data_IF_277540415873
#
_entry.id   IF_277540415873
#
_cell.length_a   1.000
_cell.length_b   1.000
_cell.length_c   1.000
_cell.angle_alpha   90.00
_cell.angle_beta   90.00
_cell.angle_gamma   90.00
#
_symmetry.space_group_name_H-M   'P 1'
#
loop_
_entity.id
_entity.type
_entity.pdbx_description
1 polymer ?
#
# COMPACT_ATOMS: atom_id res chain seq x y z
N UNK A 1 1.12 -52.11 5.36
CA UNK A 1 1.93 -53.29 5.47
C UNK A 1 1.40 -54.24 3.96
N UNK A 2 2.28 -54.69 3.20
CA UNK A 2 2.02 -55.65 2.61
C UNK A 2 1.22 -56.87 2.92
N UNK A 3 0.30 -57.30 2.42
CA UNK A 3 -0.42 -58.71 2.89
C UNK A 3 0.44 -59.98 1.87
N UNK A 4 1.46 -60.40 2.23
CA UNK A 4 1.56 -61.24 1.53
C UNK A 4 1.28 -62.69 2.40
N UNK A 5 0.62 -63.00 1.32
CA UNK A 5 -0.19 -64.58 1.52
C UNK A 5 1.45 -65.72 1.46
N UNK A 6 1.91 -66.49 2.22
CA UNK A 6 3.07 -67.28 2.03
C UNK A 6 2.46 -68.89 1.73
N UNK A 7 3.38 -69.06 0.85
CA UNK A 7 2.25 -70.75 0.04
C UNK A 7 3.26 -71.10 0.14
N UNK A 8 4.74 -71.43 0.24
CA UNK A 8 5.84 -71.83 -0.23
C UNK A 8 7.02 -71.62 0.84
N UNK A 9 7.63 -72.90 1.18
CA UNK A 9 9.25 -72.60 1.89
C UNK A 9 10.03 -71.22 1.38
N UNK A 10 10.39 -70.83 -0.21
CA UNK A 10 10.74 -70.57 -0.23
C UNK A 10 10.40 -68.45 -0.25
N UNK A 11 9.08 -68.66 0.09
CA UNK A 11 8.18 -67.26 -0.09
C UNK A 11 8.89 -66.70 1.46
N UNK A 12 9.00 -67.69 2.48
CA UNK A 12 9.33 -67.46 3.96
C UNK A 12 11.01 -66.69 3.89
N UNK A 13 11.91 -67.00 2.78
CA UNK A 13 12.78 -66.73 2.68
C UNK A 13 12.88 -65.54 2.34
N UNK A 14 12.36 -64.66 1.25
CA UNK A 14 11.78 -63.86 0.60
C UNK A 14 11.42 -62.53 1.89
N UNK A 15 10.39 -63.47 2.45
CA UNK A 15 9.81 -62.58 3.61
C UNK A 15 11.00 -61.42 4.85
N UNK A 16 11.79 -62.91 5.18
CA UNK A 16 12.86 -62.80 6.44
C UNK A 16 13.22 -61.85 5.29
N UNK A 17 14.06 -61.50 4.12
CA UNK A 17 15.06 -60.82 3.63
C UNK A 17 14.21 -59.55 3.43
N UNK A 18 13.40 -59.23 3.35
CA UNK A 18 12.71 -58.28 3.16
C UNK A 18 12.04 -57.33 4.64
N UNK A 19 12.09 -58.57 6.30
CA UNK A 19 11.90 -57.75 7.16
C UNK A 19 12.93 -57.53 7.97
N UNK A 20 14.41 -58.29 7.31
CA UNK A 20 15.58 -57.11 7.28
C UNK A 20 15.90 -56.13 7.24
N UNK A 21 15.70 -55.98 5.84
CA UNK A 21 16.01 -54.68 5.16
C UNK A 21 14.96 -54.00 5.60
N UNK A 22 13.86 -53.55 5.94
CA UNK A 22 13.11 -53.25 6.74
C UNK A 22 13.31 -52.33 8.29
N UNK A 23 13.91 -53.81 8.72
CA UNK A 23 14.68 -53.55 9.95
C UNK A 23 15.93 -52.60 10.15
N UNK A 24 16.56 -53.00 9.24
CA UNK A 24 17.96 -52.43 8.99
C UNK A 24 17.13 -50.39 8.50
N UNK A 25 16.51 -50.28 7.48
CA UNK A 25 16.02 -49.04 7.35
C UNK A 25 15.74 -48.33 8.15
N UNK A 26 14.88 -48.91 8.98
CA UNK A 26 14.01 -48.51 10.71
C UNK A 26 14.78 -48.06 11.50
N UNK A 27 16.15 -48.94 11.85
CA UNK A 27 17.23 -48.70 12.96
C UNK A 27 17.97 -47.28 12.19
N UNK A 28 18.09 -47.17 10.66
CA UNK A 28 18.99 -45.73 9.94
C UNK A 28 18.07 -44.75 10.40
N UNK A 29 16.87 -44.63 9.89
CA UNK A 29 15.81 -43.32 10.54
C UNK A 29 15.60 -43.50 12.08
N UNK A 30 16.00 -44.19 12.71
CA UNK A 30 16.14 -43.77 13.97
C UNK A 30 17.21 -43.17 14.49
N UNK A 31 18.52 -43.62 14.15
CA UNK A 31 19.57 -42.89 14.46
C UNK A 31 19.31 -41.76 13.44
N UNK A 32 19.05 -41.32 12.38
CA UNK A 32 19.07 -39.84 11.77
C UNK A 32 18.12 -39.33 13.04
N UNK A 33 17.43 -39.49 13.23
CA UNK A 33 16.32 -38.75 14.32
C UNK A 33 17.27 -38.84 15.55
N UNK A 34 17.72 -39.44 16.04
CA UNK A 34 18.33 -39.15 17.37
C UNK A 34 19.63 -38.59 17.23
N UNK A 35 19.84 -38.33 16.09
CA UNK A 35 21.48 -37.45 15.83
C UNK A 35 20.71 -35.49 15.13
N UNK A 36 19.38 -35.47 14.96
CA UNK A 36 19.24 -34.60 14.54
C UNK A 36 18.80 -33.82 16.08
N UNK A 37 18.21 -34.52 16.64
CA UNK A 37 17.45 -34.13 17.43
C UNK A 37 18.65 -33.52 18.71
N UNK A 38 20.13 -34.42 19.13
CA UNK A 38 21.12 -34.21 19.57
C UNK A 38 21.33 -32.48 19.06
N UNK A 39 21.49 -32.37 17.45
CA UNK A 39 22.31 -31.55 16.84
C UNK A 39 21.27 -29.99 17.38
N UNK A 40 19.81 -30.09 17.25
CA UNK A 40 18.98 -29.70 17.71
C UNK A 40 18.97 -28.78 19.06
N UNK A 41 19.29 -29.97 19.96
CA UNK A 41 19.60 -29.82 21.41
C UNK A 41 21.13 -28.73 21.61
N UNK A 42 22.16 -29.63 20.85
CA UNK A 42 23.58 -28.25 20.91
C UNK A 42 23.04 -27.07 20.70
N UNK A 43 22.52 -26.95 19.15
CA UNK A 43 21.57 -25.49 18.61
C UNK A 43 21.52 -24.24 19.83
N UNK A 44 20.16 -24.95 20.30
CA UNK A 44 19.62 -24.38 21.42
C UNK A 44 20.39 -24.22 22.65
N UNK A 45 21.17 -25.35 22.98
CA UNK A 45 22.48 -24.70 23.74
C UNK A 45 23.35 -23.72 23.99
N UNK A 46 23.98 -23.15 22.32
CA UNK A 46 25.16 -23.00 21.77
C UNK A 46 25.07 -21.61 22.26
N UNK A 47 24.40 -20.71 22.66
CA UNK A 47 24.23 -19.54 22.82
C UNK A 47 24.33 -19.02 24.63
N UNK A 48 23.58 -20.20 24.99
CA UNK A 48 23.95 -20.28 27.01
C UNK A 48 25.45 -20.79 26.99
N UNK A 49 25.99 -21.43 26.32
CA UNK A 49 27.18 -21.82 26.59
C UNK A 49 28.56 -20.85 25.83
N UNK A 50 28.44 -20.02 24.88
CA UNK A 50 29.22 -18.74 24.40
C UNK A 50 28.61 -17.57 25.42
N UNK A 51 28.12 -17.77 26.37
CA UNK A 51 27.94 -16.10 27.07
C UNK A 51 28.60 -16.47 28.27
N UNK A 52 28.65 -17.77 29.08
CA UNK A 52 28.78 -17.96 30.59
C UNK A 52 28.16 -17.71 31.17
N UNK A 53 28.61 -17.60 32.43
CA UNK A 53 27.77 -17.26 33.80
C UNK A 53 27.46 -15.50 33.28
N UNK A 54 26.34 -15.45 33.71
CA UNK A 54 25.74 -13.81 33.33
C UNK A 54 25.63 -13.26 34.92
N UNK A 55 26.13 -12.54 35.42
CA UNK A 55 25.99 -11.38 36.38
C UNK A 55 24.70 -10.76 36.55
N UNK A 56 23.94 -10.59 37.08
CA UNK A 56 22.47 -10.24 37.04
C UNK A 56 22.65 -8.43 37.68
N UNK A 57 22.36 -7.53 36.64
CA UNK A 57 22.70 -6.10 37.24
C UNK A 57 21.94 -5.91 38.80
N UNK A 58 22.50 -4.94 40.02
CA UNK A 58 21.97 -4.87 40.69
C UNK A 58 21.38 -3.68 40.89
N UNK A 59 20.06 -3.10 41.73
CA UNK A 59 19.49 -1.91 41.59
C UNK A 59 18.12 -1.90 40.29
N UNK A 60 17.41 -3.07 40.24
CA UNK A 60 16.05 -2.71 39.93
C UNK A 60 15.00 -2.55 40.69
N UNK A 61 15.16 -1.28 41.02
CA UNK A 61 14.58 -0.19 41.78
C UNK A 61 14.19 1.15 41.05
N UNK A 62 14.66 1.44 39.78
CA UNK A 62 14.10 2.58 39.10
C UNK A 62 13.66 2.37 37.89
N UNK A 63 12.66 1.49 37.30
CA UNK A 63 12.51 1.61 36.04
C UNK A 63 11.26 2.15 35.71
N UNK A 64 11.23 3.22 35.13
CA UNK A 64 10.79 4.23 34.69
C UNK A 64 10.19 3.35 33.18
N UNK A 65 8.62 2.92 33.73
CA UNK A 65 8.13 2.13 32.50
C UNK A 65 7.27 3.25 31.60
N UNK A 66 7.93 3.73 30.61
CA UNK A 66 7.01 4.88 29.99
C UNK A 66 5.63 3.87 29.27
N UNK A 67 4.83 4.35 30.03
CA UNK A 67 3.17 3.69 29.70
C UNK A 67 3.10 5.07 28.65
N UNK A 68 3.12 4.69 27.21
CA UNK A 68 2.71 5.67 26.20
C UNK A 68 1.27 5.99 26.53
N UNK A 69 0.92 7.26 26.51
CA UNK A 69 -0.27 8.04 26.69
C UNK A 69 -1.81 7.48 25.26
N UNK A 70 -2.37 6.24 26.00
CA UNK A 70 -3.27 5.92 24.21
C UNK A 70 -3.60 6.71 23.80
N UNK A 71 -3.75 6.73 22.45
CA UNK A 71 -3.90 7.68 21.24
C UNK A 71 -5.26 7.69 21.74
N UNK A 72 -5.76 9.30 21.57
CA UNK A 72 -7.27 9.55 21.54
C UNK A 72 -7.85 8.38 20.81
N UNK A 73 -9.35 8.20 20.83
CA UNK A 73 -9.99 6.91 19.97
C UNK A 73 -10.39 8.02 19.08
N UNK A 74 -10.03 7.39 17.75
CA UNK A 74 -10.03 7.72 16.53
C UNK A 74 -11.38 7.21 16.49
N UNK A 75 -12.63 8.10 15.83
CA UNK A 75 -13.94 7.11 15.13
C UNK A 75 -13.45 6.11 13.97
N UNK A 76 -12.90 4.84 13.89
CA UNK A 76 -12.87 4.11 13.14
C UNK A 76 -13.90 3.40 12.74
N UNK A 77 -15.30 3.47 13.53
CA UNK A 77 -16.69 3.42 12.86
C UNK A 77 -17.33 3.98 12.04
N UNK A 78 -17.51 5.48 12.39
CA UNK A 78 -17.88 6.68 11.39
C UNK A 78 -17.15 6.83 10.50
N UNK A 79 -15.96 6.33 10.33
CA UNK A 79 -15.20 6.19 9.10
C UNK A 79 -15.45 5.19 8.10
N UNK A 80 -15.56 3.88 8.77
CA UNK A 80 -15.78 2.63 8.17
C UNK A 80 -17.54 2.66 7.38
N UNK A 81 -18.15 3.29 8.50
CA UNK A 81 -19.78 3.41 7.74
C UNK A 81 -19.90 4.82 6.42
N UNK A 82 -19.22 5.32 6.90
CA UNK A 82 -19.16 6.52 6.03
C UNK A 82 -18.22 6.04 4.72
N UNK A 83 -17.63 4.59 4.95
CA UNK A 83 -16.74 4.32 3.36
C UNK A 83 -18.02 3.31 2.65
N UNK A 84 -18.72 2.70 3.72
CA UNK A 84 -19.49 1.63 2.84
C UNK A 84 -21.10 2.39 2.38
N UNK A 85 -21.07 3.65 3.25
CA UNK A 85 -22.11 4.52 2.29
C UNK A 85 -21.75 5.37 1.40
N UNK A 86 -20.50 5.49 1.07
CA UNK A 86 -19.78 5.73 -0.12
C UNK A 86 -19.23 4.51 -1.22
N UNK A 87 -19.29 3.35 -0.62
CA UNK A 87 -18.68 2.40 -1.60
C UNK A 87 -20.50 1.91 -2.65
N UNK A 88 -21.49 2.20 -1.28
CA UNK A 88 -22.99 1.79 -2.06
C UNK A 88 -23.39 3.04 -2.98
N UNK A 89 -22.86 4.00 -2.51
CA UNK A 89 -23.48 5.36 -3.27
C UNK A 89 -23.14 5.38 -4.96
N UNK A 90 -21.86 4.62 -5.40
CA UNK A 90 -21.15 4.44 -6.55
C UNK A 90 -22.19 3.68 -7.19
N UNK A 91 -23.20 4.54 -7.67
CA UNK A 91 -23.77 4.25 -8.67
C UNK A 91 -23.35 5.57 -9.83
N UNK A 92 -23.39 4.78 -11.19
CA UNK A 92 -22.86 5.86 -12.04
C UNK A 92 -23.17 7.68 -12.58
N UNK A 93 -23.78 8.39 -11.38
CA UNK A 93 -24.06 9.53 -11.41
C UNK A 93 -23.49 10.41 -10.06
N UNK A 94 -21.78 9.83 -9.70
CA UNK A 94 -21.59 10.96 -8.63
C UNK A 94 -21.52 12.38 -9.41
N UNK A 95 -22.65 13.31 -9.69
CA UNK A 95 -22.66 14.35 -10.06
C UNK A 95 -21.67 15.54 -9.35
N UNK A 96 -20.23 15.28 -9.53
CA UNK A 96 -19.28 16.41 -8.98
C UNK A 96 -19.57 17.79 -9.28
N UNK A 97 -20.33 18.43 -10.29
CA UNK A 97 -20.77 19.64 -10.70
C UNK A 97 -20.90 20.43 -9.04
N UNK A 98 -21.81 19.64 -8.16
CA UNK A 98 -22.10 20.30 -6.78
C UNK A 98 -20.99 20.05 -6.11
N UNK A 99 -19.91 19.99 -6.38
CA UNK A 99 -18.71 20.16 -5.61
C UNK A 99 -17.52 21.21 -5.98
N UNK A 100 -17.66 21.30 -7.77
CA UNK A 100 -16.97 22.21 -8.02
C UNK A 100 -17.89 23.88 -7.81
N UNK A 101 -16.69 25.11 -7.97
CA UNK A 101 -17.30 26.08 -7.80
C UNK A 101 -18.10 26.66 -9.18
N UNK A 102 -19.59 26.99 -9.08
CA UNK A 102 -19.55 27.28 -10.59
C UNK A 102 -19.72 28.49 -11.31
N UNK A 103 -19.01 28.95 -11.17
CA UNK A 103 -17.55 29.62 -11.53
C UNK A 103 -17.23 29.03 -12.60
N UNK A 104 -16.88 29.64 -14.15
CA UNK A 104 -16.56 29.08 -15.57
C UNK A 104 -14.75 28.50 -15.03
N UNK A 105 -14.42 28.31 -14.34
CA UNK A 105 -13.15 27.65 -14.12
C UNK A 105 -12.66 26.69 -13.03
N UNK A 106 -14.15 25.44 -12.73
CA UNK A 106 -13.60 23.97 -13.07
C UNK A 106 -12.75 24.01 -11.76
N UNK A 107 -12.90 24.53 -10.40
CA UNK A 107 -11.85 24.40 -9.08
C UNK A 107 -12.22 23.51 -8.12
N UNK A 108 -11.83 22.81 -7.28
CA UNK A 108 -11.88 22.17 -6.40
C UNK A 108 -10.88 22.26 -5.29
N UNK A 109 -11.31 21.95 -4.33
CA UNK A 109 -10.97 22.13 -2.85
C UNK A 109 -11.28 21.09 -1.74
N UNK A 110 -10.72 20.57 -0.68
CA UNK A 110 -11.09 19.58 0.68
C UNK A 110 -12.04 20.92 1.05
N UNK A 111 -12.69 20.34 2.01
CA UNK A 111 -13.14 21.20 3.05
C UNK A 111 -12.61 21.26 4.17
N UNK A 112 -12.45 22.55 4.63
CA UNK A 112 -11.49 23.37 5.44
C UNK A 112 -10.42 24.22 4.94
N UNK A 113 -9.71 23.92 3.66
CA UNK A 113 -8.93 24.68 2.44
C UNK A 113 -9.79 25.84 2.37
N UNK A 114 -8.41 27.28 2.58
CA UNK A 114 -9.41 28.83 2.76
C UNK A 114 -9.60 28.72 0.86
N UNK A 115 -10.22 29.91 0.78
CA UNK A 115 -10.81 30.23 -1.07
C UNK A 115 -9.19 30.57 -1.66
N UNK A 116 -8.34 31.45 -0.55
CA UNK A 116 -7.05 32.33 -1.07
C UNK A 116 -6.11 30.63 -1.31
N UNK A 117 -6.25 29.42 -1.27
CA UNK A 117 -5.31 28.28 -1.79
C UNK A 117 -5.84 28.62 -3.32
N UNK A 118 -7.06 28.08 -4.35
CA UNK A 118 -7.17 28.07 -5.58
C UNK A 118 -6.93 29.11 -6.07
N UNK A 119 -7.07 30.26 -5.80
CA UNK A 119 -6.76 31.78 -5.80
C UNK A 119 -5.06 31.80 -5.92
N UNK A 120 -4.54 31.35 -5.36
CA UNK A 120 -2.98 31.06 -5.17
C UNK A 120 -2.68 30.52 -6.16
N UNK A 121 -3.28 29.06 -6.53
CA UNK A 121 -3.00 27.82 -7.51
C UNK A 121 -3.15 28.65 -8.65
N UNK A 122 -4.00 29.33 -9.31
CA UNK A 122 -4.28 29.73 -10.61
C UNK A 122 -3.38 31.08 -10.33
N UNK A 123 -2.70 31.83 -9.85
CA UNK A 123 -1.99 32.48 -9.87
C UNK A 123 -0.37 32.19 -9.76
N UNK A 124 -0.20 30.73 -9.70
CA UNK A 124 1.32 29.99 -9.93
C UNK A 124 1.78 30.03 -8.88
N UNK A 125 1.61 30.61 -7.96
CA UNK A 125 2.25 30.37 -6.35
C UNK A 125 3.23 29.23 -5.89
N UNK A 126 2.48 28.14 -6.64
CA UNK A 126 3.33 26.94 -6.41
C UNK A 126 3.23 26.50 -7.84
N UNK A 127 4.95 26.47 -7.40
CA UNK A 127 6.26 25.89 -8.72
C UNK A 127 5.35 24.21 -9.41
N UNK A 128 5.01 24.21 -10.45
CA UNK A 128 5.22 23.06 -10.64
C UNK A 128 6.05 22.15 -10.86
N UNK A 129 6.07 20.28 -10.17
CA UNK A 129 7.28 19.76 -9.93
C UNK A 129 7.19 19.14 -10.80
N UNK A 130 6.18 18.31 -10.79
CA UNK A 130 6.13 16.71 -11.96
C UNK A 130 4.78 17.40 -12.64
N UNK A 131 4.92 16.72 -13.80
CA UNK A 131 3.49 15.97 -14.74
C UNK A 131 3.32 14.78 -15.40
N UNK A 132 2.16 14.63 -15.48
CA UNK A 132 1.23 13.41 -15.59
C UNK A 132 0.88 13.72 -17.42
N UNK A 133 1.00 12.82 -17.88
CA UNK A 133 0.40 13.15 -19.67
C UNK A 133 -0.55 11.86 -19.67
N UNK A 134 -1.84 12.31 -20.30
CA UNK A 134 -3.17 11.21 -20.06
C UNK A 134 -3.87 11.26 -21.41
N UNK A 135 -3.26 12.02 -22.57
CA UNK A 135 -3.82 12.25 -23.48
C UNK A 135 -3.66 10.87 -24.67
N UNK A 136 -5.01 11.08 -24.97
CA UNK A 136 -4.71 9.24 -25.63
C UNK A 136 -4.80 7.93 -25.09
N UNK A 137 -4.88 8.23 -23.93
CA UNK A 137 -4.79 6.56 -23.07
C UNK A 137 -6.66 6.43 -23.01
N UNK A 138 -6.37 4.74 -23.08
CA UNK A 138 -7.90 4.32 -22.73
C UNK A 138 -8.45 5.20 -21.10
N UNK A 139 -9.69 4.55 -20.76
CA UNK A 139 -9.83 5.50 -19.69
C UNK A 139 -9.45 4.66 -18.31
N UNK A 140 -9.05 3.32 -18.40
CA UNK A 140 -8.71 2.73 -17.52
C UNK A 140 -7.08 2.84 -17.30
N UNK A 141 -6.69 2.49 -18.53
CA UNK A 141 -5.02 3.20 -18.38
C UNK A 141 -5.24 4.39 -17.60
N UNK A 142 -5.52 5.94 -17.82
CA UNK A 142 -5.29 6.92 -17.38
C UNK A 142 -5.69 7.04 -15.51
N UNK A 143 -6.66 6.15 -15.91
CA UNK A 143 -6.99 6.20 -13.93
C UNK A 143 -5.97 5.57 -12.87
N UNK A 144 -5.39 4.10 -13.96
CA UNK A 144 -4.21 3.70 -13.12
C UNK A 144 -3.33 4.65 -12.92
N UNK A 145 -2.62 4.97 -14.24
CA UNK A 145 -1.49 6.15 -14.24
C UNK A 145 -1.93 7.11 -13.64
N UNK A 146 -2.58 7.93 -13.43
CA UNK A 146 -3.49 8.80 -12.73
C UNK A 146 -2.83 8.34 -11.18
N UNK A 147 -3.67 7.68 -10.60
CA UNK A 147 -3.49 6.87 -9.67
C UNK A 147 -2.47 6.63 -8.96
N UNK A 148 -1.24 5.92 -9.73
CA UNK A 148 0.21 5.88 -9.32
C UNK A 148 0.96 7.06 -9.27
N UNK A 149 0.47 8.21 -10.29
CA UNK A 149 1.42 9.49 -10.24
C UNK A 149 1.10 10.29 -8.93
N UNK A 150 -0.29 10.30 -8.61
CA UNK A 150 -0.40 11.43 -7.06
C UNK A 150 0.13 10.53 -5.94
N UNK A 151 0.14 9.09 -5.94
CA UNK A 151 0.35 8.32 -4.57
C UNK A 151 2.19 8.72 -4.38
N UNK A 152 3.02 8.39 -5.88
CA UNK A 152 4.08 8.77 -6.01
C UNK A 152 4.78 10.05 -5.86
N UNK A 153 3.83 11.00 -6.19
CA UNK A 153 3.95 12.09 -6.14
C UNK A 153 4.34 12.78 -4.84
N UNK A 154 3.04 12.19 -3.95
CA UNK A 154 2.94 12.84 -2.77
C UNK A 154 4.07 11.69 -1.45
N UNK A 155 4.20 10.70 -2.11
CA UNK A 155 5.29 10.20 -1.21
C UNK A 155 6.63 10.61 -1.02
N UNK A 156 6.95 11.19 -2.66
CA UNK A 156 7.92 12.16 -2.48
C UNK A 156 8.19 13.33 -2.06
N UNK A 157 7.16 14.21 -1.43
CA UNK A 157 7.14 15.43 -0.92
C UNK A 157 6.78 15.90 -2.22
N UNK A 158 6.22 15.75 -3.38
CA UNK A 158 6.10 17.12 -4.05
C UNK A 158 5.15 17.40 -4.07
N UNK A 159 4.77 18.47 -3.79
CA UNK A 159 3.64 19.48 -3.58
C UNK A 159 2.61 20.03 -4.49
N UNK A 160 2.88 20.20 -6.02
CA UNK A 160 2.52 20.66 -6.83
C UNK A 160 2.43 20.23 -8.13
N UNK A 161 1.59 19.50 -9.03
CA UNK A 161 1.59 18.68 -10.32
C UNK A 161 0.69 18.84 -11.14
N UNK A 162 1.11 18.46 -12.55
CA UNK A 162 0.22 19.04 -13.53
C UNK A 162 -0.29 17.77 -14.14
N UNK A 163 -1.41 17.68 -14.32
CA UNK A 163 -1.95 16.62 -14.80
C UNK A 163 -2.36 17.27 -16.00
N UNK A 164 -2.24 16.67 -17.43
CA UNK A 164 -2.72 16.98 -18.90
C UNK A 164 -3.57 15.74 -19.05
N UNK A 165 -4.85 15.88 -19.61
CA UNK A 165 -5.67 14.84 -20.13
C UNK A 165 -6.49 15.14 -21.50
N UNK A 166 -5.86 16.57 -21.48
CA UNK A 166 -6.14 16.86 -23.62
C UNK A 166 -7.64 18.05 -23.74
N UNK A 167 -7.71 18.07 -24.94
CA UNK A 167 -8.91 18.71 -25.24
C UNK A 167 -10.12 18.09 -25.48
N UNK A 168 -9.85 16.81 -25.66
CA UNK A 168 -10.95 16.21 -26.26
C UNK A 168 -11.06 16.05 -28.02
N UNK A 169 -9.68 16.80 -28.88
CA UNK A 169 -10.16 16.85 -29.99
C UNK A 169 -9.50 15.17 -30.84
N UNK A 170 -9.02 14.35 -30.16
CA UNK A 170 -8.38 13.44 -30.66
C UNK A 170 -9.75 12.24 -30.42
N UNK A 171 -10.47 12.47 -29.90
CA UNK A 171 -11.11 11.36 -29.32
C UNK A 171 -12.30 10.84 -30.52
N UNK A 172 -12.97 9.35 -30.58
CA UNK A 172 -14.18 9.31 -31.31
C UNK A 172 -15.27 10.46 -30.76
N UNK A 173 -15.68 10.85 -31.83
CA UNK A 173 -16.90 12.12 -31.78
C UNK A 173 -16.05 13.40 -31.21
N UNK A 174 -14.93 13.84 -30.87
CA UNK A 174 -14.50 14.82 -30.08
C UNK A 174 -14.60 15.55 -29.02
N UNK A 175 -15.30 14.30 -27.98
CA UNK A 175 -15.43 14.16 -26.70
C UNK A 175 -14.67 14.17 -25.48
N UNK A 176 -14.23 15.42 -24.43
CA UNK A 176 -13.39 15.00 -23.79
C UNK A 176 -13.42 14.22 -22.45
N UNK A 177 -13.60 12.93 -23.22
CA UNK A 177 -14.08 11.96 -22.13
C UNK A 177 -13.46 11.25 -20.44
N UNK A 178 -12.02 11.74 -21.00
CA UNK A 178 -10.96 12.16 -19.57
C UNK A 178 -11.44 13.29 -18.76
N UNK A 179 -11.73 14.34 -19.22
CA UNK A 179 -12.08 15.51 -18.61
C UNK A 179 -12.86 15.66 -17.42
N UNK A 180 -13.98 15.06 -17.12
CA UNK A 180 -14.95 14.88 -15.78
C UNK A 180 -14.37 13.88 -15.31
N UNK A 181 -13.43 12.41 -16.22
CA UNK A 181 -12.88 11.53 -15.20
C UNK A 181 -12.09 11.61 -14.54
N UNK A 182 -11.65 12.56 -14.36
CA UNK A 182 -10.12 12.91 -13.63
C UNK A 182 -10.16 14.02 -12.51
N UNK A 183 -11.31 14.86 -13.33
CA UNK A 183 -11.90 15.52 -11.93
C UNK A 183 -12.24 14.37 -10.64
N UNK A 184 -13.32 13.81 -11.38
CA UNK A 184 -13.87 12.90 -10.13
C UNK A 184 -12.95 11.92 -9.55
N UNK A 185 -11.73 11.87 -10.49
CA UNK A 185 -10.76 10.66 -9.91
C UNK A 185 -10.02 11.69 -8.92
N UNK A 186 -9.56 12.68 -8.93
CA UNK A 186 -8.90 13.44 -8.19
C UNK A 186 -9.45 14.35 -6.65
N UNK A 187 -10.65 14.27 -6.81
CA UNK A 187 -11.70 14.73 -5.63
C UNK A 187 -11.42 13.03 -4.90
N UNK A 188 -11.54 12.13 -5.36
CA UNK A 188 -11.93 11.09 -4.35
C UNK A 188 -9.85 10.43 -4.03
N UNK A 189 -8.94 11.19 -4.20
CA UNK A 189 -7.45 10.97 -3.72
C UNK A 189 -7.83 11.60 -2.43
N UNK A 190 -7.41 11.20 -1.01
CA UNK A 190 -6.96 11.85 -0.32
C UNK A 190 -5.70 13.00 -0.06
N UNK A 191 -4.90 12.50 -0.79
CA UNK A 191 -3.58 13.35 -0.92
C UNK A 191 -3.61 14.67 -1.88
N UNK A 192 -5.18 15.17 -2.00
CA UNK A 192 -5.45 16.10 -3.21
C UNK A 192 -5.78 17.11 -2.30
N UNK A 193 -5.51 18.35 -1.98
CA UNK A 193 -6.00 19.20 -1.41
C UNK A 193 -6.97 19.94 -2.16
N UNK A 194 -6.18 20.63 -3.62
CA UNK A 194 -7.24 21.29 -4.51
C UNK A 194 -6.65 21.21 -5.41
N UNK A 195 -7.50 21.19 -7.28
CA UNK A 195 -6.98 21.83 -8.25
C UNK A 195 -7.76 22.90 -8.77
N UNK A 196 -7.20 23.25 -10.28
CA UNK A 196 -7.72 24.24 -10.48
C UNK A 196 -8.08 23.69 -12.27
N UNK A 197 -7.90 24.51 -13.14
CA UNK A 197 -7.34 24.65 -14.73
C UNK A 197 -6.33 25.49 -15.02
N UNK A 198 -5.70 24.50 -15.22
CA UNK A 198 -4.43 25.20 -15.68
C UNK A 198 -4.63 26.35 -16.80
N UNK A 199 -3.69 26.98 -16.51
CA UNK A 199 -3.32 28.54 -17.29
C UNK A 199 -3.11 28.30 -18.83
N UNK A 200 -3.19 29.10 -19.65
CA UNK A 200 -3.28 28.54 -21.09
C UNK A 200 -1.67 28.61 -21.51
N UNK A 201 -0.96 29.01 -21.20
CA UNK A 201 0.52 28.54 -20.84
C UNK A 201 0.57 27.00 -20.44
N UNK A 202 0.04 26.32 -19.83
CA UNK A 202 0.25 25.32 -19.36
C UNK A 202 -0.74 24.25 -19.63
N UNK A 203 -1.52 24.47 -21.01
CA UNK A 203 -2.55 23.74 -21.03
C UNK A 203 -3.84 24.11 -21.19
N UNK A 204 -4.49 25.07 -20.31
CA UNK A 204 -5.58 25.60 -20.19
C UNK A 204 -6.82 24.44 -19.63
N UNK A 205 -7.65 24.59 -20.19
CA UNK A 205 -8.80 23.56 -20.42
C UNK A 205 -8.50 22.17 -20.73
N UNK A 206 -7.15 21.64 -21.27
CA UNK A 206 -7.02 20.57 -21.28
C UNK A 206 -5.72 19.97 -20.25
N UNK A 207 -6.03 20.44 -19.25
CA UNK A 207 -5.06 20.56 -18.02
C UNK A 207 -5.28 21.30 -16.60
N UNK A 208 -5.30 20.19 -15.54
CA UNK A 208 -5.10 20.46 -14.46
C UNK A 208 -3.91 20.92 -13.65
N UNK A 209 -3.88 21.72 -12.60
CA UNK A 209 -2.80 22.31 -11.84
C UNK A 209 -3.51 21.58 -10.25
N UNK A 210 -2.44 20.70 -9.95
CA UNK A 210 -2.72 19.80 -8.26
C UNK A 210 -1.96 20.03 -7.22
N UNK A 211 -2.63 20.45 -5.96
CA UNK A 211 -2.02 20.67 -4.78
C UNK A 211 -2.40 19.76 -4.14
N UNK A 212 -1.24 18.90 -3.68
CA UNK A 212 -1.29 17.38 -2.88
C UNK A 212 -0.82 18.06 -1.17
N UNK A 213 -1.66 16.89 -0.38
CA UNK A 213 -1.16 17.56 1.03
C UNK A 213 0.76 17.13 1.16
N UNK A 214 0.84 17.93 2.57
CA UNK A 214 2.58 17.73 2.67
C UNK A 214 2.62 16.05 2.79
N UNK A 215 3.58 15.68 2.47
CA UNK A 215 4.21 14.14 3.23
C UNK A 215 4.64 14.23 4.22
N UNK A 216 4.24 13.33 5.24
CA UNK A 216 4.32 12.90 6.53
C UNK A 216 6.37 12.76 6.69
N UNK A 217 6.67 13.13 5.54
CA UNK A 217 8.36 12.94 6.08
C UNK A 217 8.70 13.11 7.25
N UNK A 218 8.61 12.20 8.15
CA UNK A 218 9.20 12.51 9.90
C UNK A 218 10.36 13.86 9.29
N UNK A 219 10.36 14.93 10.08
CA UNK A 219 11.08 15.64 10.15
C UNK A 219 12.13 14.93 10.98
N UNK A 220 13.59 13.88 10.86
CA UNK A 220 14.58 13.85 11.21
C UNK A 220 15.02 15.02 11.42
N UNK A 221 14.03 15.23 13.31
CA UNK A 221 15.30 15.67 14.20
C UNK A 221 16.95 15.61 13.65
N UNK A 222 17.74 16.96 13.15
CA UNK A 222 18.82 16.85 12.99
C UNK A 222 19.35 17.91 13.82
N UNK A 223 20.63 17.92 14.26
CA UNK A 223 21.49 19.04 15.24
C UNK A 223 20.84 19.31 16.65
#
# INVERSE_FOLDING_TARGET
MPDIKVRSLSDLKTLRKALAEAAEREAERQRALAEAEREARRRQNLFREAIGTVTALKGQHDRLWYTPEPPDPIPVQRERDEERVLRESLSDAFDVSTLLDTDDQLSFRRPGIGLDVTRKLRAGHWSIQRQLDLHGLRTEEAREALGEFIRLSFRTGIRCVRVVHGKGLGSPGKMPVLKGRVQSWLVQKKEVLAFVQARPAEGGAGALVVLLQPSQRRMGSGG
#
